data_IF_534343275634
#
_entry.id   IF_534343275634
#
_cell.length_a   1.000
_cell.length_b   1.000
_cell.length_c   1.000
_cell.angle_alpha   90.00
_cell.angle_beta   90.00
_cell.angle_gamma   90.00
#
_symmetry.space_group_name_H-M   'P 1'
#
loop_
_entity.id
_entity.type
_entity.pdbx_description
1 polymer ?
#
# COMPACT_ATOMS: atom_id res chain seq x y z
N UNK A 1 12.91 -10.57 16.52
CA UNK A 1 11.65 -11.10 17.05
C UNK A 1 10.29 -12.00 15.93
N UNK A 2 10.15 -11.28 15.04
CA UNK A 2 9.13 -12.10 13.90
C UNK A 2 9.62 -13.35 14.01
N UNK A 3 10.85 -13.68 13.31
CA UNK A 3 11.51 -15.00 13.48
C UNK A 3 11.59 -16.20 14.37
N UNK A 4 11.33 -15.17 15.37
CA UNK A 4 11.60 -16.46 16.51
C UNK A 4 10.48 -16.85 16.90
N UNK A 5 9.07 -16.34 16.79
CA UNK A 5 7.81 -17.46 17.13
C UNK A 5 7.10 -17.61 15.59
N UNK A 6 8.00 -17.64 14.46
CA UNK A 6 7.12 -18.52 13.33
C UNK A 6 8.21 -19.80 13.38
N UNK A 7 9.42 -19.89 13.92
CA UNK A 7 10.25 -20.95 14.23
C UNK A 7 9.52 -21.96 15.44
N UNK A 8 8.83 -21.84 16.33
CA UNK A 8 8.24 -23.00 17.32
C UNK A 8 7.04 -24.06 16.57
N UNK A 9 6.57 -24.00 15.38
CA UNK A 9 5.85 -24.31 14.13
C UNK A 9 6.30 -25.43 13.10
N UNK A 10 7.86 -25.18 13.32
CA UNK A 10 8.72 -26.00 12.14
C UNK A 10 9.03 -27.24 12.93
N UNK A 11 8.97 -28.20 12.19
CA UNK A 11 9.83 -29.73 12.51
C UNK A 11 11.44 -29.77 12.64
N UNK A 12 11.73 -29.84 13.90
CA UNK A 12 13.67 -29.41 14.23
C UNK A 12 14.18 -29.63 13.33
N UNK A 13 14.36 -30.63 12.25
CA UNK A 13 15.45 -30.52 10.86
C UNK A 13 15.58 -29.68 10.08
N UNK A 14 14.21 -28.78 9.67
CA UNK A 14 14.42 -28.16 8.87
C UNK A 14 14.25 -26.48 9.41
N UNK A 15 14.47 -26.17 10.93
CA UNK A 15 15.38 -24.95 11.62
C UNK A 15 16.33 -24.60 10.55
N UNK A 16 17.56 -24.98 10.64
CA UNK A 16 18.58 -24.39 10.28
C UNK A 16 18.81 -24.17 8.69
N UNK A 17 18.26 -24.55 8.06
CA UNK A 17 17.78 -23.80 6.02
C UNK A 17 17.24 -23.16 6.55
N UNK A 18 15.70 -23.12 7.39
CA UNK A 18 15.01 -22.09 7.69
C UNK A 18 15.40 -20.57 8.19
N UNK A 19 16.54 -20.63 8.96
CA UNK A 19 17.63 -20.06 9.27
C UNK A 19 18.16 -18.88 8.41
N UNK A 20 19.17 -19.60 7.82
CA UNK A 20 20.00 -19.33 6.38
C UNK A 20 19.39 -18.12 5.70
N UNK A 21 18.53 -19.27 4.99
CA UNK A 21 17.04 -18.17 4.17
C UNK A 21 16.89 -16.95 4.76
N UNK A 22 16.24 -16.88 6.45
CA UNK A 22 16.00 -15.86 7.04
C UNK A 22 17.17 -14.88 6.77
N UNK A 23 18.45 -15.55 7.73
CA UNK A 23 19.74 -14.10 7.47
C UNK A 23 19.67 -13.58 6.18
N UNK A 24 20.04 -14.62 5.18
CA UNK A 24 20.36 -14.08 3.51
C UNK A 24 19.26 -12.90 3.02
N UNK A 25 17.82 -13.37 3.44
CA UNK A 25 16.75 -11.97 3.12
C UNK A 25 16.87 -11.43 3.80
N UNK A 26 16.98 -11.41 5.77
CA UNK A 26 17.59 -9.98 6.19
C UNK A 26 18.46 -9.27 5.46
N UNK A 27 19.40 -9.78 5.25
CA UNK A 27 20.88 -9.18 4.60
C UNK A 27 20.25 -8.31 3.42
N UNK A 28 19.57 -8.73 2.53
CA UNK A 28 19.31 -8.30 1.27
C UNK A 28 18.27 -7.27 1.44
N UNK A 29 17.55 -7.44 2.43
CA UNK A 29 16.41 -6.16 2.86
C UNK A 29 17.44 -5.01 3.51
N UNK A 30 18.54 -5.34 4.26
CA UNK A 30 19.64 -4.38 5.20
C UNK A 30 20.41 -3.63 4.25
N UNK A 31 20.43 -4.08 3.21
CA UNK A 31 21.23 -4.14 2.01
C UNK A 31 20.71 -2.60 1.15
N UNK A 32 19.35 -3.03 1.20
CA UNK A 32 18.07 -2.07 0.01
C UNK A 32 17.64 -1.12 1.20
N UNK A 33 17.91 -1.07 2.39
CA UNK A 33 17.38 0.05 2.86
C UNK A 33 18.45 0.95 2.87
N UNK A 34 19.94 0.41 3.37
CA UNK A 34 21.05 1.51 2.91
C UNK A 34 21.26 2.17 1.95
N UNK A 35 20.63 1.39 0.61
CA UNK A 35 20.95 1.90 -0.59
C UNK A 35 20.22 3.65 -1.21
N UNK A 36 18.60 2.65 -0.36
CA UNK A 36 17.81 3.62 0.01
C UNK A 36 18.16 5.23 0.62
N UNK A 37 19.01 5.03 2.07
CA UNK A 37 19.50 5.79 2.84
C UNK A 37 20.40 6.40 2.71
N UNK A 38 21.22 5.70 1.27
CA UNK A 38 22.40 6.63 1.17
C UNK A 38 22.44 7.34 -0.36
N UNK A 39 20.94 7.24 -0.86
CA UNK A 39 19.92 8.07 -1.83
C UNK A 39 20.95 7.45 -3.22
N UNK A 40 21.38 5.79 -3.03
CA UNK A 40 21.74 5.42 -4.57
C UNK A 40 20.49 5.18 -5.35
N UNK A 41 19.68 4.78 -4.53
CA UNK A 41 18.26 4.50 -5.10
C UNK A 41 17.50 5.50 -5.48
N UNK A 42 16.68 5.82 -6.80
CA UNK A 42 16.14 6.71 -6.90
C UNK A 42 14.62 6.69 -5.96
N UNK A 43 14.29 8.27 -5.69
CA UNK A 43 13.32 8.79 -5.09
C UNK A 43 12.86 9.46 -5.22
N UNK A 44 11.60 9.53 -5.23
CA UNK A 44 10.30 10.29 -6.68
C UNK A 44 9.42 11.13 -5.11
N UNK A 45 9.21 12.25 -5.15
CA UNK A 45 8.38 13.15 -4.44
C UNK A 45 7.62 13.66 -5.10
N UNK A 46 6.06 13.24 -4.39
CA UNK A 46 4.99 13.78 -4.89
C UNK A 46 5.31 15.49 -4.43
N UNK A 47 4.01 16.53 -5.47
CA UNK A 47 4.09 18.01 -5.21
C UNK A 47 3.28 18.38 -3.86
N UNK A 48 1.80 17.17 -3.09
CA UNK A 48 1.62 17.27 -2.11
C UNK A 48 2.02 16.56 -0.85
N UNK A 49 1.62 16.22 0.27
CA UNK A 49 1.78 16.03 1.46
C UNK A 49 1.37 14.47 1.54
N UNK A 50 2.30 13.15 1.81
CA UNK A 50 2.24 11.92 1.65
C UNK A 50 2.15 11.58 2.62
N UNK A 51 1.11 10.58 3.59
CA UNK A 51 0.88 9.76 4.69
C UNK A 51 1.23 8.54 4.21
N UNK A 52 2.31 7.50 4.44
CA UNK A 52 2.55 6.12 4.45
C UNK A 52 1.94 5.57 5.66
N UNK A 53 0.61 4.22 5.15
CA UNK A 53 0.06 3.60 6.37
C UNK A 53 0.90 1.96 5.49
N UNK A 54 1.83 1.38 6.65
CA UNK A 54 2.41 0.57 6.68
C UNK A 54 2.50 -0.42 7.90
N UNK A 55 2.45 -1.89 7.59
CA UNK A 55 2.82 -2.91 8.59
C UNK A 55 4.39 -3.67 8.18
N UNK A 56 4.70 -3.95 9.12
CA UNK A 56 5.89 -5.25 9.58
C UNK A 56 5.80 -5.86 8.91
N UNK A 57 4.74 -6.88 10.13
CA UNK A 57 3.97 -8.18 9.36
C UNK A 57 2.77 -8.19 8.77
N UNK A 58 3.23 -9.24 7.94
CA UNK A 58 1.91 -9.85 6.88
C UNK A 58 1.12 -10.55 7.81
N UNK A 59 -0.45 -10.29 7.50
CA UNK A 59 -1.25 -10.58 7.79
C UNK A 59 -2.73 -9.27 7.88
N UNK A 60 -3.50 -9.96 8.38
CA UNK A 60 -4.79 -8.73 8.68
C UNK A 60 -4.14 -7.91 10.01
N UNK A 61 -3.63 -7.02 10.04
CA UNK A 61 -2.87 -5.70 10.97
C UNK A 61 -3.65 -4.37 10.61
N UNK A 62 -5.09 -4.45 10.43
CA UNK A 62 -5.62 -3.56 10.72
C UNK A 62 -5.40 -1.84 9.73
N UNK A 63 -4.31 -2.34 8.59
CA UNK A 63 -3.88 -1.23 7.77
C UNK A 63 -4.99 -0.56 7.71
N UNK A 64 -5.51 -1.33 6.97
CA UNK A 64 -6.96 -0.75 6.10
C UNK A 64 -8.15 -0.06 6.67
N UNK A 65 -8.17 -0.98 7.61
CA UNK A 65 -9.45 0.08 8.94
C UNK A 65 -8.55 1.67 9.64
N UNK A 66 -6.84 1.69 9.28
CA UNK A 66 -6.49 2.82 9.64
C UNK A 66 -6.40 3.58 8.82
N UNK A 67 -6.04 2.98 7.35
CA UNK A 67 -6.53 4.29 6.36
C UNK A 67 -7.84 4.88 6.17
N UNK A 68 -9.03 3.95 6.27
CA UNK A 68 -10.22 4.73 6.42
C UNK A 68 -10.46 5.78 7.42
N UNK A 69 -10.09 5.66 8.60
CA UNK A 69 -9.69 6.56 9.94
C UNK A 69 -9.35 7.52 9.39
N UNK A 70 -8.39 7.58 9.16
CA UNK A 70 -7.04 8.84 8.59
C UNK A 70 -7.51 9.84 7.55
N UNK A 71 -8.19 9.21 6.65
CA UNK A 71 -8.91 9.78 5.52
C UNK A 71 -10.05 10.07 6.16
N UNK A 72 -11.06 9.47 6.85
CA UNK A 72 -12.23 10.38 8.20
C UNK A 72 -11.51 11.19 8.45
N UNK A 73 -10.89 11.61 9.30
CA UNK A 73 -10.32 12.62 10.33
C UNK A 73 -9.43 13.83 9.02
N UNK A 74 -9.33 13.65 8.20
CA UNK A 74 -8.50 14.50 7.12
C UNK A 74 -9.49 14.98 6.71
N UNK A 75 -10.78 14.29 6.46
CA UNK A 75 -12.15 14.74 5.31
C UNK A 75 -12.79 15.34 6.36
N UNK A 76 -12.80 15.19 7.81
CA UNK A 76 -13.30 15.84 9.26
C UNK A 76 -12.74 17.81 9.24
N UNK A 77 -11.34 17.25 8.88
CA UNK A 77 -10.60 19.01 9.19
C UNK A 77 -10.42 19.45 7.87
N UNK A 78 -11.48 19.15 7.05
CA UNK A 78 -11.53 20.25 5.66
C UNK A 78 -11.02 19.51 4.39
N UNK A 79 -10.07 19.26 4.83
CA UNK A 79 -8.66 18.30 3.85
C UNK A 79 -9.72 17.55 3.07
N UNK A 80 -9.04 17.68 1.38
CA UNK A 80 -9.22 16.81 0.43
C UNK A 80 -8.19 15.40 0.24
N UNK A 81 -8.48 14.63 1.18
CA UNK A 81 -7.22 13.08 0.47
C UNK A 81 -7.72 12.83 -0.14
N UNK A 82 -6.56 11.83 -0.60
CA UNK A 82 -6.53 10.40 -2.03
C UNK A 82 -6.07 9.45 -1.08
N UNK A 83 -6.18 8.64 -1.78
CA UNK A 83 -5.85 6.97 -0.80
C UNK A 83 -5.11 6.76 -2.39
N UNK A 84 -4.10 6.11 -1.95
CA UNK A 84 -2.92 5.09 -2.83
C UNK A 84 -2.86 3.57 -2.41
N UNK A 85 -3.24 3.07 -3.15
CA UNK A 85 -3.16 1.67 -2.98
C UNK A 85 -2.82 0.95 -4.62
N UNK A 86 -1.88 -0.77 -3.94
CA UNK A 86 -1.36 -1.05 -5.10
C UNK A 86 -2.26 -2.38 -5.94
N UNK A 87 -3.76 -2.31 -4.85
CA UNK A 87 -4.55 -2.90 -5.97
C UNK A 87 -4.41 -4.63 -6.16
N UNK A 88 -4.11 -5.24 -4.90
CA UNK A 88 -4.11 -6.69 -4.04
C UNK A 88 -5.03 -7.29 -4.90
N UNK A 89 -4.71 -8.49 -5.80
CA UNK A 89 -6.19 -9.77 -6.03
C UNK A 89 -6.58 -9.27 -7.61
N UNK A 90 -6.40 -8.41 -7.92
CA UNK A 90 -6.96 -7.38 -8.91
C UNK A 90 -7.04 -8.40 -10.38
N UNK A 91 -7.68 -8.50 -10.86
CA UNK A 91 -7.71 -9.77 -12.05
C UNK A 91 -7.67 -8.65 -13.51
N UNK A 92 -7.32 -7.36 -13.23
CA UNK A 92 -7.51 -6.82 -14.73
C UNK A 92 -6.04 -6.94 -15.35
N UNK A 93 -6.26 -6.37 -16.81
CA UNK A 93 -5.28 -5.74 -17.79
C UNK A 93 -4.77 -4.45 -17.33
N UNK A 94 -5.43 -3.57 -16.96
CA UNK A 94 -4.93 -2.09 -16.72
C UNK A 94 -4.06 -2.23 -15.25
N UNK A 95 -3.15 -1.17 -15.66
CA UNK A 95 -1.99 -1.28 -14.62
C UNK A 95 -2.34 -0.06 -13.52
N UNK A 96 -3.32 0.95 -14.22
CA UNK A 96 -3.79 2.04 -13.53
C UNK A 96 -4.70 2.30 -13.53
N UNK A 97 -5.66 2.52 -12.22
CA UNK A 97 -7.08 2.93 -12.18
C UNK A 97 -7.06 4.42 -11.27
N UNK A 98 -7.72 5.29 -11.59
CA UNK A 98 -8.13 6.27 -10.47
C UNK A 98 -9.50 6.60 -10.87
N UNK A 99 -9.94 6.56 -9.67
CA UNK A 99 -11.49 6.83 -8.89
C UNK A 99 -11.52 8.33 -9.03
N UNK A 100 -12.01 9.23 -9.49
CA UNK A 100 -12.77 10.41 -8.67
C UNK A 100 -13.85 10.45 -8.01
N UNK A 101 -14.03 11.26 -6.92
CA UNK A 101 -15.20 11.29 -6.23
C UNK A 101 -16.57 11.11 -6.51
N UNK A 102 -16.53 11.71 -7.42
CA UNK A 102 -18.14 11.41 -8.61
C UNK A 102 -18.34 10.36 -8.78
N UNK A 103 -17.30 9.80 -9.01
CA UNK A 103 -17.56 8.34 -9.62
C UNK A 103 -18.02 7.43 -8.75
N UNK A 104 -19.55 7.38 -9.30
CA UNK A 104 -20.20 6.55 -8.43
C UNK A 104 -19.89 5.20 -7.89
N UNK A 105 -20.35 4.35 -7.03
CA UNK A 105 -19.92 3.17 -6.86
C UNK A 105 -20.40 2.05 -7.68
N UNK A 106 -19.20 1.85 -9.09
CA UNK A 106 -19.74 0.77 -9.84
C UNK A 106 -18.67 0.48 -10.28
N UNK A 107 -17.23 0.28 -9.87
CA UNK A 107 -16.29 -0.36 -9.65
C UNK A 107 -16.11 -1.76 -9.12
N UNK A 108 -16.38 -3.05 -10.18
CA UNK A 108 -16.70 -3.89 -9.49
C UNK A 108 -16.01 -4.35 -8.78
N UNK A 109 -15.68 -5.19 -7.32
CA UNK A 109 -14.74 -5.75 -6.70
C UNK A 109 -13.79 -6.57 -7.69
N UNK A 110 -13.92 -7.18 -8.60
CA UNK A 110 -13.08 -7.89 -9.74
C UNK A 110 -11.90 -6.86 -10.57
N UNK A 111 -12.44 -5.71 -10.48
CA UNK A 111 -11.59 -5.09 -11.14
C UNK A 111 -10.65 -4.56 -10.49
N UNK A 112 -11.51 -3.48 -9.66
CA UNK A 112 -10.18 -3.01 -8.22
C UNK A 112 -9.51 -3.89 -7.80
N UNK A 113 -10.28 -5.17 -7.59
CA UNK A 113 -9.47 -5.74 -5.86
C UNK A 113 -10.25 -5.56 -4.46
N UNK A 114 -9.81 -6.63 -3.84
CA UNK A 114 -10.96 -6.40 -2.42
C UNK A 114 -10.59 -5.66 -1.52
N UNK A 115 -9.37 -4.75 -1.51
CA UNK A 115 -8.75 -3.78 -0.62
C UNK A 115 -9.69 -2.45 -0.69
N UNK A 116 -8.99 -2.13 -2.02
CA UNK A 116 -9.64 -0.94 -2.89
C UNK A 116 -11.16 -0.90 -3.16
N UNK A 117 -11.53 -1.74 -3.11
CA UNK A 117 -13.28 -1.98 -3.26
C UNK A 117 -13.94 -1.58 -1.61
N UNK A 118 -13.36 -2.16 -0.93
CA UNK A 118 -13.50 -2.27 0.68
C UNK A 118 -12.99 -0.78 1.53
N UNK A 119 -11.98 -0.16 0.73
CA UNK A 119 -11.82 1.20 1.08
C UNK A 119 -12.60 2.12 0.10
N UNK A 120 -13.54 2.44 -0.90
CA UNK A 120 -14.05 2.97 -1.78
C UNK A 120 -16.08 2.81 -1.31
N UNK A 121 -15.84 1.92 -1.15
CA UNK A 121 -17.21 1.71 0.54
C UNK A 121 -17.23 2.92 1.13
N UNK A 122 -16.68 2.70 2.04
CA UNK A 122 -16.36 3.48 3.21
C UNK A 122 -16.14 4.66 3.26
N UNK A 123 -15.36 4.85 1.73
CA UNK A 123 -14.49 6.74 1.45
C UNK A 123 -15.12 7.09 0.14
N UNK A 124 -16.69 7.04 -0.56
CA UNK A 124 -16.92 7.72 -1.66
C UNK A 124 -16.76 8.46 -2.40
N UNK A 125 -16.21 9.23 -1.25
CA UNK A 125 -16.28 10.87 -2.34
C UNK A 125 -14.55 11.22 -2.05
N UNK A 126 -13.64 10.13 -2.03
CA UNK A 126 -12.34 10.65 -2.23
C UNK A 126 -11.88 10.14 -3.23
N UNK A 127 -10.43 10.89 -3.90
CA UNK A 127 -9.61 10.37 -5.02
C UNK A 127 -9.00 9.36 -4.64
N UNK A 128 -9.23 7.97 -5.73
CA UNK A 128 -8.39 7.02 -5.22
C UNK A 128 -7.72 6.53 -6.36
N UNK A 129 -6.46 5.51 -6.08
CA UNK A 129 -5.13 5.61 -7.40
C UNK A 129 -5.10 4.30 -7.13
N UNK A 130 -5.00 3.41 -7.99
CA UNK A 130 -4.54 2.07 -8.15
C UNK A 130 -4.08 1.49 -8.87
N UNK A 131 -2.59 1.48 -8.45
CA UNK A 131 -1.42 1.31 -9.42
C UNK A 131 0.18 0.21 -8.68
N UNK A 132 0.56 -0.34 -9.59
CA UNK A 132 2.24 -0.66 -8.77
C UNK A 132 3.19 0.52 -8.43
N UNK A 133 3.03 1.28 -8.75
CA UNK A 133 3.39 2.31 -8.86
C UNK A 133 2.97 3.43 -8.32
N UNK A 134 2.91 3.98 -6.65
CA UNK A 134 2.35 4.90 -5.92
C UNK A 134 2.66 6.48 -6.53
N UNK A 135 3.74 6.70 -6.77
CA UNK A 135 4.23 7.79 -7.55
C UNK A 135 3.24 7.98 -8.40
N UNK A 136 3.27 7.27 -9.68
CA UNK A 136 2.31 7.43 -10.65
C UNK A 136 1.08 7.64 -10.57
N UNK A 137 0.57 6.88 -9.68
CA UNK A 137 -1.12 7.18 -8.97
C UNK A 137 -1.10 8.53 -8.37
N UNK A 138 -0.22 9.09 -7.76
CA UNK A 138 -0.15 10.56 -7.40
C UNK A 138 -0.52 11.70 -8.41
N UNK A 139 0.67 11.18 -9.37
CA UNK A 139 0.55 12.16 -10.48
C UNK A 139 -0.36 12.06 -11.22
N UNK A 140 -0.93 10.96 -11.62
CA UNK A 140 -2.15 10.94 -12.01
C UNK A 140 -3.70 11.78 -11.49
N UNK A 141 -3.86 11.71 -10.43
CA UNK A 141 -4.69 11.92 -9.31
C UNK A 141 -4.52 13.85 -9.05
N UNK A 142 -3.13 13.85 -8.90
CA UNK A 142 -2.77 15.72 -9.47
C UNK A 142 -3.18 16.45 -10.19
N UNK A 143 -2.90 15.61 -11.62
CA UNK A 143 -3.13 16.08 -13.00
C UNK A 143 -4.69 16.39 -13.09
N UNK A 144 -5.47 15.41 -12.55
CA UNK A 144 -6.60 15.31 -12.82
C UNK A 144 -7.67 15.74 -11.86
N UNK A 145 -6.98 16.80 -10.63
CA UNK A 145 -7.54 17.79 -9.28
C UNK A 145 -7.05 19.41 -10.02
N UNK A 146 -6.27 19.21 -10.81
CA UNK A 146 -5.60 20.51 -11.23
C UNK A 146 -6.14 21.41 -12.40
N UNK A 147 -7.94 20.25 -13.24
CA UNK A 147 -8.17 21.02 -14.27
C UNK A 147 -10.13 20.71 -13.38
#
# INVERSE_FOLDING_TARGET
MLVFSLMQKIPAPLAPVTLVIGYLFEGLIRMRNRLYSAGWLPQHRLAHPVISIGNLTMGGTGKTPLVIYTAQALLKLGFLPAVLTRGYRRSGKERRHVLAPEAGFSADAAVLGDEPALIRRHLPAIWMGICKNRYLAGCAIAQKCAR
#
